data_IF_259523842356
#
_entry.id   IF_259523842356
#
_cell.length_a   1.000
_cell.length_b   1.000
_cell.length_c   1.000
_cell.angle_alpha   90.00
_cell.angle_beta   90.00
_cell.angle_gamma   90.00
#
_symmetry.space_group_name_H-M   'P 1'
#
loop_
_entity.id
_entity.type
_entity.pdbx_description
1 polymer ?
#
# COMPACT_ATOMS: atom_id res chain seq x y z
N UNK A 1 15.20 18.18 -11.11
CA UNK A 1 14.61 18.80 -11.13
C UNK A 1 15.30 18.77 -9.32
N UNK A 2 14.72 19.72 -8.56
CA UNK A 2 15.51 19.78 -7.61
C UNK A 2 14.30 19.05 -6.77
N UNK A 3 14.48 18.02 -6.11
CA UNK A 3 13.34 17.31 -5.29
C UNK A 3 12.60 18.16 -3.91
N UNK A 4 13.48 19.34 -3.43
CA UNK A 4 12.85 20.52 -2.72
C UNK A 4 12.12 21.30 -3.27
N UNK A 5 12.32 21.72 -4.79
CA UNK A 5 11.73 22.55 -5.38
C UNK A 5 10.37 22.17 -5.31
N UNK A 6 9.83 20.41 -5.77
CA UNK A 6 8.77 19.86 -6.11
C UNK A 6 8.06 19.92 -4.87
N UNK A 7 8.87 19.79 -4.26
CA UNK A 7 8.01 19.36 -2.67
C UNK A 7 7.29 20.50 -2.15
N UNK A 8 8.43 21.67 -2.57
CA UNK A 8 7.45 23.17 -2.09
C UNK A 8 6.45 23.48 -2.77
N UNK A 9 6.30 23.15 -4.16
CA UNK A 9 5.25 23.58 -5.08
C UNK A 9 4.04 22.61 -4.77
N UNK A 10 4.63 21.35 -4.24
CA UNK A 10 2.96 20.05 -3.75
C UNK A 10 2.33 20.67 -2.65
N UNK A 11 3.06 21.49 -1.61
CA UNK A 11 2.67 22.06 -0.08
C UNK A 11 2.24 23.59 -0.55
N UNK A 12 2.41 24.34 -1.19
CA UNK A 12 1.44 25.44 -1.59
C UNK A 12 0.55 25.18 -1.91
N UNK A 13 -0.20 23.82 -2.57
CA UNK A 13 -1.47 23.02 -3.27
C UNK A 13 -2.82 22.80 -1.61
N UNK A 14 -2.20 22.76 -0.62
CA UNK A 14 -2.96 22.06 0.42
C UNK A 14 -3.60 23.63 0.65
N UNK A 15 -4.68 22.74 0.69
CA UNK A 15 -6.22 23.23 1.88
C UNK A 15 -6.09 24.16 3.19
N UNK A 16 -6.96 24.65 3.55
CA UNK A 16 -7.00 25.20 5.13
C UNK A 16 -6.11 24.48 6.02
N UNK A 17 -7.08 23.09 5.84
CA UNK A 17 -6.67 22.15 6.81
C UNK A 17 -5.14 20.95 6.06
N UNK A 18 -4.39 21.28 5.80
CA UNK A 18 -3.06 20.66 4.99
C UNK A 18 -3.28 20.18 4.25
N UNK A 19 -4.65 19.76 3.52
CA UNK A 19 -5.60 18.30 2.31
C UNK A 19 -5.19 18.93 0.87
N UNK A 20 -5.36 18.07 0.53
CA UNK A 20 -5.51 18.17 -1.60
C UNK A 20 -6.64 17.53 -1.88
N UNK A 21 -7.42 18.15 -3.15
CA UNK A 21 -8.62 17.76 -3.82
C UNK A 21 -9.51 16.83 -2.82
N UNK A 22 -9.56 17.66 -2.09
CA UNK A 22 -11.04 17.23 -0.55
C UNK A 22 -12.36 17.42 -1.41
N UNK A 23 -12.96 16.30 -1.31
CA UNK A 23 -14.62 16.70 -2.31
C UNK A 23 -15.32 17.46 -1.45
N UNK A 24 -16.09 18.25 -2.09
CA UNK A 24 -17.42 18.64 -2.07
C UNK A 24 -18.43 17.47 -1.12
N UNK A 25 -19.08 18.32 -0.18
CA UNK A 25 -20.37 17.62 0.70
C UNK A 25 -21.43 17.06 -0.41
N UNK A 26 -21.17 17.81 -1.29
CA UNK A 26 -22.26 17.26 -2.75
C UNK A 26 -21.76 16.39 -3.67
N UNK A 27 -20.76 15.81 -3.58
CA UNK A 27 -19.94 15.11 -4.46
C UNK A 27 -20.70 13.25 -4.04
N UNK A 28 -21.02 13.04 -5.03
CA UNK A 28 -21.52 11.24 -5.00
C UNK A 28 -20.37 10.06 -4.15
N UNK A 29 -18.96 11.06 -3.88
CA UNK A 29 -18.31 10.08 -3.86
C UNK A 29 -17.83 10.55 -2.17
N UNK A 30 -18.53 11.48 -1.57
CA UNK A 30 -18.51 11.73 0.12
C UNK A 30 -19.37 11.32 0.30
N UNK A 31 -19.11 11.11 1.89
CA UNK A 31 -17.95 11.23 2.60
C UNK A 31 -16.98 9.89 2.40
N UNK A 32 -17.47 8.75 1.52
CA UNK A 32 -16.54 7.17 1.73
C UNK A 32 -14.61 7.29 1.12
N UNK A 33 -15.40 8.22 0.17
CA UNK A 33 -14.13 8.06 -0.78
C UNK A 33 -13.28 8.99 -0.53
N UNK A 34 -13.89 10.40 0.56
CA UNK A 34 -13.26 11.73 0.61
C UNK A 34 -11.77 10.87 1.22
N UNK A 35 -10.32 12.20 0.20
CA UNK A 35 -8.90 11.80 0.60
C UNK A 35 -8.51 10.48 -0.54
N UNK A 36 -9.22 9.57 -1.12
CA UNK A 36 -8.90 8.59 -2.14
C UNK A 36 -9.43 8.82 -3.28
N UNK A 37 -10.29 9.52 -3.51
CA UNK A 37 -10.62 10.19 -4.64
C UNK A 37 -10.22 11.68 -4.94
N UNK A 38 -9.95 12.56 -6.18
CA UNK A 38 -9.61 12.18 -7.08
C UNK A 38 -8.36 11.21 -7.50
N UNK A 39 -8.51 9.79 -8.06
CA UNK A 39 -7.58 8.80 -8.23
C UNK A 39 -6.27 9.91 -8.22
N UNK A 40 -4.94 9.45 -7.64
CA UNK A 40 -4.16 9.95 -8.42
C UNK A 40 -3.26 11.26 -7.76
N UNK A 41 -4.28 12.02 -7.27
CA UNK A 41 -4.66 13.46 -7.20
C UNK A 41 -5.08 13.92 -5.44
N UNK A 42 -5.73 12.97 -4.53
CA UNK A 42 -6.31 13.16 -3.74
C UNK A 42 -4.97 12.93 -2.83
N UNK A 43 -5.43 13.43 -1.06
CA UNK A 43 -4.78 13.58 0.04
C UNK A 43 -3.36 12.30 0.04
N UNK A 44 -4.56 11.13 -0.11
CA UNK A 44 -4.03 9.87 -0.36
C UNK A 44 -2.50 9.53 -1.06
N UNK A 45 -2.82 10.03 -2.46
CA UNK A 45 -1.65 9.85 -3.32
C UNK A 45 -0.70 10.83 -3.87
N UNK A 46 -1.13 11.92 -2.70
CA UNK A 46 -0.46 12.80 -3.37
C UNK A 46 0.95 12.85 -1.81
N UNK A 47 0.17 12.55 -0.71
CA UNK A 47 1.80 11.91 0.49
C UNK A 47 1.94 10.97 -0.11
N UNK A 48 1.98 9.81 -0.56
CA UNK A 48 2.73 8.90 -1.49
C UNK A 48 3.52 9.33 -2.20
N UNK A 49 2.94 10.48 -3.29
CA UNK A 49 4.30 11.38 -3.87
C UNK A 49 5.23 11.72 -3.16
N UNK A 50 4.95 12.62 -1.86
CA UNK A 50 5.83 13.45 -1.24
C UNK A 50 6.77 12.49 -0.57
N UNK A 51 6.47 11.14 0.10
CA UNK A 51 7.52 10.19 0.50
C UNK A 51 8.18 9.47 -0.82
N UNK A 52 7.57 9.25 -1.77
CA UNK A 52 8.15 8.58 -3.10
C UNK A 52 9.50 9.87 -3.25
N UNK A 53 9.02 11.02 -3.53
CA UNK A 53 9.64 11.87 -3.66
C UNK A 53 11.15 12.18 -2.49
N UNK A 54 11.18 11.53 -1.42
CA UNK A 54 11.90 11.57 -0.34
C UNK A 54 11.84 13.38 0.55
N UNK A 55 10.73 13.56 0.54
CA UNK A 55 10.14 14.90 1.38
C UNK A 55 10.60 14.58 2.79
N UNK A 56 11.07 15.65 3.97
CA UNK A 56 11.70 15.06 4.40
C UNK A 56 10.68 14.89 6.18
N UNK A 57 10.89 13.62 6.38
CA UNK A 57 10.26 12.67 7.41
C UNK A 57 9.83 13.55 8.13
N UNK A 58 10.58 14.54 8.96
CA UNK A 58 9.96 15.16 10.17
C UNK A 58 9.29 16.36 9.58
N UNK A 59 8.87 17.20 8.47
CA UNK A 59 7.65 18.12 7.96
C UNK A 59 6.69 18.07 8.48
N UNK A 60 6.72 19.03 9.68
CA UNK A 60 5.41 19.11 9.86
C UNK A 60 3.93 19.53 9.68
N UNK A 61 4.28 20.30 8.31
CA UNK A 61 2.81 20.40 7.41
C UNK A 61 2.56 19.31 6.61
N UNK A 62 2.68 17.77 6.81
CA UNK A 62 1.67 16.66 6.60
C UNK A 62 1.81 16.32 7.91
N UNK A 63 2.19 16.45 9.40
CA UNK A 63 1.09 15.77 9.93
C UNK A 63 -0.24 16.66 9.99
N UNK A 64 -1.00 17.02 9.75
CA UNK A 64 -2.66 17.26 9.86
C UNK A 64 -2.94 16.41 8.29
N UNK A 65 -2.21 16.50 7.19
CA UNK A 65 -3.24 15.77 6.73
C UNK A 65 -3.15 14.08 6.82
N UNK A 66 -1.71 14.07 7.40
CA UNK A 66 -1.83 11.92 7.68
C UNK A 66 -2.59 12.04 8.82
N UNK A 67 -2.71 12.65 9.67
CA UNK A 67 -3.54 12.25 10.71
C UNK A 67 -5.04 12.68 10.54
N UNK A 68 -5.49 13.31 9.30
CA UNK A 68 -6.82 13.45 8.95
C UNK A 68 -7.16 11.95 8.08
N UNK A 69 -6.30 11.49 6.87
CA UNK A 69 -6.54 10.40 6.27
C UNK A 69 -6.21 9.11 7.20
N UNK A 70 -5.17 9.11 8.43
CA UNK A 70 -5.00 8.15 9.53
C UNK A 70 -6.80 7.73 9.73
N UNK A 71 -7.26 8.95 9.98
CA UNK A 71 -9.13 8.66 11.11
C UNK A 71 -10.12 8.66 10.46
N UNK A 72 -10.00 9.21 8.88
CA UNK A 72 -10.79 8.88 7.97
C UNK A 72 -10.93 7.31 7.49
N UNK A 73 -9.88 6.40 7.41
CA UNK A 73 -9.52 5.41 6.81
C UNK A 73 -9.98 4.25 7.96
N UNK A 74 -9.54 4.45 9.35
CA UNK A 74 -9.08 3.73 9.86
C UNK A 74 -10.59 3.02 10.74
N UNK A 75 -10.57 1.76 10.36
CA UNK A 75 -11.89 1.23 10.85
C UNK A 75 -11.89 0.57 12.35
N UNK A 76 -12.12 0.69 13.63
CA UNK A 76 -11.91 0.75 14.98
C UNK A 76 -12.24 -1.06 15.25
N UNK A 77 -13.44 -1.53 14.69
CA UNK A 77 -13.78 -2.39 14.88
C UNK A 77 -12.70 -4.06 14.22
N UNK A 78 -12.26 -3.62 12.95
CA UNK A 78 -11.56 -4.28 12.12
C UNK A 78 -9.81 -4.23 12.17
N UNK A 79 -10.22 -3.39 12.53
CA UNK A 79 -8.35 -2.83 13.07
C UNK A 79 -7.38 -2.62 11.42
N UNK A 80 -8.15 -1.79 10.83
CA UNK A 80 -7.59 -1.94 9.29
C UNK A 80 -8.13 -0.47 8.70
N UNK A 81 -7.14 -0.01 7.44
CA UNK A 81 -7.85 1.18 6.81
C UNK A 81 -8.92 0.55 5.86
N UNK A 82 -9.98 0.86 5.61
CA UNK A 82 -10.57 0.81 4.45
C UNK A 82 -11.64 2.25 3.40
N UNK A 83 -11.83 2.34 3.13
CA UNK A 83 -12.99 2.83 1.96
C UNK A 83 -14.16 2.57 2.23
N UNK A 84 -14.75 2.29 3.45
CA UNK A 84 -15.97 1.87 3.65
C UNK A 84 -16.17 0.05 3.13
N UNK A 85 -17.61 -0.14 2.90
CA UNK A 85 -17.77 -1.84 2.42
C UNK A 85 -17.10 -1.78 1.19
N UNK A 86 -17.12 -1.44 0.18
CA UNK A 86 -16.44 -1.47 -1.12
C UNK A 86 -15.00 -2.15 -0.63
N UNK A 87 -15.01 -3.34 -1.45
CA UNK A 87 -13.45 -4.10 -1.52
C UNK A 87 -12.81 -4.70 -0.28
N UNK A 88 -13.47 -4.53 0.68
CA UNK A 88 -13.09 -5.05 2.53
C UNK A 88 -12.45 -6.65 1.67
N UNK A 89 -11.15 -6.62 2.39
CA UNK A 89 -10.56 -6.16 3.01
C UNK A 89 -9.46 -5.31 1.33
N UNK A 90 -8.77 -4.26 2.17
CA UNK A 90 -7.94 -3.83 0.45
C UNK A 90 -6.24 -3.73 1.31
N UNK A 91 -5.88 -4.64 0.91
CA UNK A 91 -4.31 -4.63 1.14
C UNK A 91 -3.10 -3.38 0.40
N UNK A 92 -4.04 -2.96 -0.82
CA UNK A 92 -3.07 -1.85 -1.41
C UNK A 92 -3.37 -0.65 -0.26
N UNK A 93 -4.56 -0.24 0.01
CA UNK A 93 -4.56 0.85 1.09
C UNK A 93 -4.34 0.39 1.87
N UNK A 94 -3.78 -0.97 2.40
CA UNK A 94 -3.42 -1.02 4.40
C UNK A 94 -1.45 -0.71 4.22
N UNK A 95 -1.38 -1.57 2.99
CA UNK A 95 0.17 -1.11 2.64
C UNK A 95 0.78 0.60 2.31
N UNK A 96 -0.31 0.99 1.92
CA UNK A 96 0.33 2.19 1.47
C UNK A 96 0.06 2.99 2.57
N UNK A 97 -0.71 2.05 3.94
CA UNK A 97 -0.90 3.61 4.98
C UNK A 97 0.04 2.88 5.69
N UNK A 98 0.60 1.75 5.81
CA UNK A 98 2.00 1.58 6.57
C UNK A 98 3.19 2.19 6.44
N UNK A 99 3.22 2.28 4.36
CA UNK A 99 4.26 3.02 4.02
C UNK A 99 4.36 4.62 4.64
N UNK A 100 2.96 5.20 4.67
CA UNK A 100 2.89 6.33 5.09
C UNK A 100 3.66 6.88 6.62
N UNK A 101 3.03 5.95 7.50
CA UNK A 101 2.73 5.95 8.83
C UNK A 101 4.50 5.87 9.47
N UNK A 102 4.90 4.62 8.49
CA UNK A 102 7.07 4.45 9.16
C UNK A 102 7.35 5.36 8.59
N UNK A 103 7.36 5.98 6.94
CA UNK A 103 7.87 6.43 6.47
C UNK A 103 8.12 8.54 7.14
N UNK A 104 6.63 9.09 7.39
CA UNK A 104 6.63 10.20 8.50
C UNK A 104 6.24 9.75 9.86
N UNK A 105 6.62 8.94 10.49
CA UNK A 105 7.19 8.33 11.76
C UNK A 105 5.84 9.16 12.53
N UNK A 106 4.34 8.59 12.37
CA UNK A 106 3.32 8.94 13.15
C UNK A 106 2.68 7.37 13.21
N UNK A 107 2.81 7.05 14.40
CA UNK A 107 1.99 5.97 14.77
C UNK A 107 1.69 6.01 16.00
N UNK A 108 0.51 6.77 16.43
CA UNK A 108 0.31 7.24 17.69
C UNK A 108 -0.56 6.27 18.44
N UNK A 109 -1.26 5.01 17.98
CA UNK A 109 -2.04 3.96 18.35
C UNK A 109 -1.73 2.82 18.10
N UNK A 110 -0.54 2.72 17.33
CA UNK A 110 -0.05 1.44 16.98
C UNK A 110 -0.52 0.88 15.76
N UNK A 111 -1.75 1.50 15.11
CA UNK A 111 -2.32 1.29 13.74
C UNK A 111 -1.18 0.15 13.07
N UNK A 112 0.03 0.19 12.82
CA UNK A 112 0.91 -0.29 12.24
C UNK A 112 0.76 -1.55 12.87
N UNK A 113 0.63 -2.22 13.78
CA UNK A 113 0.69 -3.59 14.89
C UNK A 113 -0.81 -3.67 14.14
N UNK A 114 -1.72 -3.47 14.53
CA UNK A 114 -3.07 -3.66 14.02
C UNK A 114 -3.45 -4.08 12.89
N UNK A 115 -2.77 -3.82 11.94
CA UNK A 115 -2.90 -3.69 10.12
C UNK A 115 -1.91 -5.29 10.16
N UNK A 116 -0.90 -5.31 10.44
CA UNK A 116 0.18 -6.49 10.54
C UNK A 116 -0.95 -7.50 11.24
N UNK A 117 -1.75 -7.49 12.15
CA UNK A 117 -1.93 -8.70 12.94
C UNK A 117 -3.11 -9.21 12.03
N UNK A 118 -3.84 -8.26 11.60
CA UNK A 118 -5.16 -8.83 10.49
C UNK A 118 -4.43 -9.20 9.16
N UNK A 119 -3.75 -8.73 8.53
CA UNK A 119 -3.05 -9.05 7.57
C UNK A 119 -2.32 -10.53 7.34
N UNK A 120 -1.73 -10.62 8.61
CA UNK A 120 -0.90 -12.07 8.79
C UNK A 120 -2.00 -13.06 9.12
N UNK A 121 -3.09 -13.07 9.19
CA UNK A 121 -3.98 -13.62 9.77
C UNK A 121 -5.18 -14.05 8.95
N UNK A 122 -5.22 -12.81 7.65
CA UNK A 122 -6.32 -12.94 6.70
C UNK A 122 -5.59 -12.65 5.17
N UNK A 123 -4.07 -12.50 5.48
CA UNK A 123 -3.68 -11.83 3.94
C UNK A 123 -3.38 -13.43 3.53
N UNK A 124 -4.65 -13.55 2.22
CA UNK A 124 -4.09 -15.22 1.34
C UNK A 124 -3.19 -14.78 -0.06
N UNK A 125 -2.41 -15.65 0.13
CA UNK A 125 -1.49 -15.82 -1.24
C UNK A 125 -1.52 -17.00 -2.12
N UNK A 126 -2.82 -17.36 -2.23
CA UNK A 126 -2.76 -18.31 -2.94
C UNK A 126 -2.97 -17.91 -4.67
N UNK A 127 -2.66 -18.27 -5.64
CA UNK A 127 -2.41 -18.15 -7.00
C UNK A 127 -3.60 -19.47 -7.82
N UNK A 128 -4.78 -19.43 -7.52
CA UNK A 128 -5.90 -20.11 -8.24
C UNK A 128 -6.44 -21.43 -7.72
N UNK A 129 -5.82 -21.94 -6.59
CA UNK A 129 -6.22 -22.76 -5.66
C UNK A 129 -7.82 -23.18 -4.70
N UNK A 130 -7.64 -21.23 -4.22
CA UNK A 130 -8.79 -20.77 -3.24
C UNK A 130 -9.91 -20.64 -3.89
N UNK A 131 -11.14 -21.14 -3.80
CA UNK A 131 -12.52 -21.04 -4.34
C UNK A 131 -13.13 -20.33 -3.69
N UNK A 132 -13.36 -19.98 -2.71
CA UNK A 132 -14.22 -19.97 -1.55
C UNK A 132 -14.19 -18.02 -1.69
N UNK A 133 -14.39 -16.94 -2.10
CA UNK A 133 -14.40 -15.38 -1.71
C UNK A 133 -15.60 -15.29 -0.97
N UNK A 134 -16.48 -16.02 -0.54
CA UNK A 134 -17.74 -15.86 0.78
C UNK A 134 -17.43 -15.71 2.18
N UNK A 135 -16.65 -16.51 2.51
CA UNK A 135 -16.05 -16.52 3.83
C UNK A 135 -15.31 -14.96 4.15
N UNK A 136 -15.57 -14.33 5.94
CA UNK A 136 -15.13 -13.47 6.41
C UNK A 136 -13.37 -13.68 6.59
N UNK A 137 -12.75 -12.63 6.04
CA UNK A 137 -13.15 -10.95 5.21
C UNK A 137 -12.95 -10.59 4.10
N UNK A 138 -13.29 -11.67 3.25
CA UNK A 138 -13.11 -11.48 1.32
C UNK A 138 -14.44 -11.59 1.01
N UNK A 139 -15.57 -11.56 1.64
CA UNK A 139 -17.15 -11.61 1.30
C UNK A 139 -17.37 -10.49 0.05
N UNK A 140 -17.42 -10.66 -0.93
CA UNK A 140 -17.38 -9.67 -1.97
C UNK A 140 -16.90 -8.79 -2.49
N UNK A 141 -15.30 -9.41 -2.32
CA UNK A 141 -14.29 -8.18 -2.36
C UNK A 141 -13.44 -9.63 -3.70
N UNK A 142 -13.99 -9.36 -5.12
CA UNK A 142 -13.57 -10.16 -6.22
C UNK A 142 -12.05 -9.18 -7.08
N UNK A 143 -12.04 -8.08 -6.70
CA UNK A 143 -10.86 -6.98 -7.02
C UNK A 143 -9.13 -7.41 -6.29
N UNK A 144 -9.53 -7.86 -5.08
CA UNK A 144 -7.88 -8.27 -4.49
C UNK A 144 -8.22 -9.87 -3.60
N UNK A 145 -9.30 -10.28 -3.88
CA UNK A 145 -9.35 -11.98 -3.66
C UNK A 145 -10.66 -12.63 -4.07
N UNK A 146 -10.65 -12.69 -5.92
CA UNK A 146 -11.04 -13.71 -6.38
C UNK A 146 -10.73 -14.77 -6.65
N UNK A 147 -10.38 -15.39 -7.75
CA UNK A 147 -9.44 -16.57 -8.14
C UNK A 147 -8.17 -16.90 -7.70
N UNK A 148 -7.80 -15.60 -7.01
CA UNK A 148 -6.33 -15.47 -6.99
C UNK A 148 -5.95 -14.46 -6.21
N UNK A 149 -5.13 -14.25 -5.53
CA UNK A 149 -4.60 -13.17 -4.87
C UNK A 149 -3.87 -12.17 -5.61
N UNK A 150 -4.50 -10.91 -5.11
CA UNK A 150 -4.42 -9.81 -5.75
C UNK A 150 -2.52 -9.35 -5.85
N UNK A 151 -1.97 -9.46 -6.96
CA UNK A 151 -0.57 -9.19 -6.99
C UNK A 151 -0.27 -7.88 -6.30
N UNK A 152 -0.77 -6.84 -7.01
CA UNK A 152 -0.38 -5.74 -6.21
C UNK A 152 -1.14 -5.49 -4.78
N UNK A 153 -1.74 -6.33 -4.48
CA UNK A 153 -2.16 -5.70 -2.99
C UNK A 153 -0.82 -6.17 -1.97
N UNK A 154 -0.38 -7.85 -2.65
CA UNK A 154 0.83 -8.30 -1.93
C UNK A 154 2.35 -6.84 -2.16
N UNK A 155 2.24 -6.49 -3.10
CA UNK A 155 3.66 -5.79 -3.46
C UNK A 155 3.39 -4.63 -2.75
N UNK A 156 2.54 -3.94 -2.82
CA UNK A 156 1.99 -2.29 -1.29
C UNK A 156 2.24 -3.08 -0.11
N UNK A 157 1.86 -4.13 0.52
CA UNK A 157 1.66 -4.71 1.28
C UNK A 157 3.33 -4.67 2.38
N UNK A 158 4.55 -5.81 1.29
CA UNK A 158 5.43 -5.85 1.09
C UNK A 158 6.07 -4.22 1.61
N UNK A 159 6.01 -3.48 0.23
CA UNK A 159 6.24 -1.90 1.15
C UNK A 159 5.75 -1.11 2.13
N UNK A 160 5.19 -1.58 2.79
CA UNK A 160 4.58 -1.01 4.22
C UNK A 160 5.51 -1.82 5.10
N UNK A 161 5.45 -3.28 4.84
CA UNK A 161 6.55 -3.74 6.07
C UNK A 161 7.94 -3.29 5.78
N UNK A 162 8.46 -3.03 4.54
CA UNK A 162 9.91 -3.08 4.50
C UNK A 162 9.97 -1.67 5.22
N UNK A 163 9.27 -0.90 4.98
CA UNK A 163 9.53 0.32 6.06
C UNK A 163 9.01 0.46 6.98
N UNK A 164 8.64 -0.25 8.02
CA UNK A 164 8.54 -0.43 9.49
C UNK A 164 10.28 -0.47 9.62
N UNK A 165 10.68 0.28 10.76
CA UNK A 165 12.09 -0.36 11.44
C UNK A 165 12.41 -1.10 11.42
N UNK A 166 13.92 -1.58 11.34
CA UNK A 166 13.89 -3.32 11.45
C UNK A 166 14.03 -3.69 12.92
N UNK A 167 14.51 -3.25 13.60
CA UNK A 167 14.11 -3.07 15.55
C UNK A 167 12.78 -2.74 15.82
N UNK A 168 11.87 -2.79 15.67
CA UNK A 168 10.50 -2.47 15.77
C UNK A 168 9.34 -3.21 15.05
N UNK A 169 9.86 -4.56 14.10
CA UNK A 169 9.43 -5.58 13.15
C UNK A 169 8.80 -5.91 14.30
N UNK A 170 7.51 -6.30 14.30
CA UNK A 170 7.09 -7.87 14.90
C UNK A 170 7.24 -8.74 14.82
N UNK A 171 6.67 -9.82 15.34
CA UNK A 171 7.08 -11.47 14.70
C UNK A 171 6.23 -11.74 13.43
N UNK A 172 4.91 -11.31 13.72
CA UNK A 172 3.64 -10.85 12.91
C UNK A 172 4.42 -10.24 11.37
N UNK A 173 4.50 -8.92 11.56
CA UNK A 173 5.67 -8.20 10.33
C UNK A 173 6.41 -9.13 9.70
N UNK A 174 7.38 -9.91 10.16
CA UNK A 174 8.29 -10.61 9.92
C UNK A 174 7.77 -11.71 8.97
N UNK A 175 6.87 -12.39 9.78
CA UNK A 175 6.22 -13.58 9.21
C UNK A 175 5.46 -13.25 7.44
N UNK A 176 4.30 -11.89 8.08
CA UNK A 176 3.85 -11.32 6.91
C UNK A 176 4.56 -10.98 5.46
N UNK A 177 5.69 -10.68 5.85
CA UNK A 177 6.82 -9.92 4.85
C UNK A 177 7.57 -11.38 4.32
N UNK A 178 8.23 -12.08 4.88
CA UNK A 178 8.59 -13.22 4.35
C UNK A 178 7.32 -14.12 3.33
N UNK A 179 5.91 -14.03 3.81
CA UNK A 179 4.83 -14.73 2.72
C UNK A 179 4.50 -13.58 1.70
N UNK A 180 4.96 -12.31 1.56
CA UNK A 180 5.19 -11.26 0.61
C UNK A 180 6.08 -11.89 -0.44
N UNK A 181 7.40 -11.85 -0.05
CA UNK A 181 8.41 -12.19 -0.66
C UNK A 181 7.84 -13.85 -1.36
N UNK A 182 8.23 -14.74 -0.77
CA UNK A 182 7.60 -16.20 -1.17
C UNK A 182 6.74 -15.81 -2.44
N UNK A 183 5.68 -14.98 -2.38
CA UNK A 183 4.66 -15.40 -3.32
C UNK A 183 4.91 -14.23 -4.55
N UNK A 184 5.52 -13.05 -4.23
CA UNK A 184 6.28 -12.53 -5.46
C UNK A 184 7.67 -13.35 -5.94
N UNK A 185 8.66 -14.45 -5.17
CA UNK A 185 9.19 -15.15 -6.13
C UNK A 185 8.55 -16.41 -6.92
N UNK A 186 7.36 -16.90 -6.07
CA UNK A 186 6.67 -17.62 -7.05
C UNK A 186 6.24 -17.27 -8.44
N UNK A 187 6.25 -15.62 -8.65
CA UNK A 187 5.89 -15.17 -10.05
C UNK A 187 7.38 -14.84 -10.78
N UNK A 188 8.79 -15.32 -9.66
CA UNK A 188 10.01 -14.68 -10.65
C UNK A 188 10.05 -13.24 -10.72
N UNK A 189 9.52 -12.70 -10.05
CA UNK A 189 9.17 -10.86 -9.86
C UNK A 189 8.10 -10.54 -11.02
N UNK A 190 8.19 -11.43 -11.67
CA UNK A 190 6.72 -10.27 -12.98
C UNK A 190 6.26 -11.15 -13.40
N UNK A 191 6.50 -12.05 -13.88
CA UNK A 191 5.91 -13.53 -14.53
C UNK A 191 4.63 -14.09 -14.62
N UNK A 192 4.05 -14.90 -15.30
CA UNK A 192 2.42 -15.28 -14.97
C UNK A 192 3.47 -17.31 -14.23
N UNK A 193 2.93 -17.49 -13.24
CA UNK A 193 3.40 -18.76 -13.05
C UNK A 193 2.95 -20.30 -13.63
N UNK A 194 1.97 -19.66 -14.29
CA UNK A 194 1.00 -20.37 -15.53
C UNK A 194 1.91 -20.46 -16.97
N UNK A 195 2.60 -19.45 -17.05
CA UNK A 195 3.29 -18.99 -18.79
C UNK A 195 4.53 -18.53 -17.99
N UNK A 196 5.38 -18.93 -18.17
CA UNK A 196 6.74 -18.08 -17.58
C UNK A 196 7.66 -16.97 -18.67
N UNK A 197 6.77 -17.04 -19.64
CA UNK A 197 7.05 -16.48 -20.89
C UNK A 197 6.29 -15.00 -21.01
N UNK A 198 5.27 -14.95 -20.41
CA UNK A 198 4.17 -14.08 -19.85
C UNK A 198 4.69 -12.94 -18.27
N UNK A 199 4.29 -11.83 -18.88
CA UNK A 199 3.90 -10.95 -17.41
C UNK A 199 2.65 -11.57 -16.97
N UNK A 200 2.53 -11.39 -15.61
CA UNK A 200 1.46 -11.44 -14.48
C UNK A 200 0.41 -10.34 -15.05
N UNK A 201 0.75 -9.11 -15.17
CA UNK A 201 -0.20 -7.86 -15.79
C UNK A 201 0.84 -6.94 -16.77
N UNK A 202 -0.25 -7.02 -17.76
CA UNK A 202 0.56 -5.70 -19.14
C UNK A 202 1.44 -4.49 -18.35
N UNK A 203 0.92 -4.29 -16.82
CA UNK A 203 1.79 -3.22 -16.39
C UNK A 203 3.16 -3.04 -15.90
N UNK A 204 3.58 -4.58 -15.75
CA UNK A 204 4.69 -4.79 -14.83
C UNK A 204 5.91 -4.29 -15.94
N UNK A 205 6.01 -4.22 -17.40
CA UNK A 205 6.84 -3.76 -17.99
C UNK A 205 7.01 -2.03 -18.24
N UNK A 206 5.78 -1.35 -17.76
CA UNK A 206 5.93 0.18 -17.90
C UNK A 206 6.53 0.66 -16.57
N UNK A 207 7.47 1.13 -16.55
CA UNK A 207 8.01 1.85 -15.61
C UNK A 207 7.08 2.89 -15.27
N UNK A 208 6.70 3.08 -14.08
CA UNK A 208 5.96 4.77 -13.70
C UNK A 208 6.38 5.07 -12.48
N UNK A 209 6.26 6.34 -12.52
CA UNK A 209 6.66 7.09 -10.89
C UNK A 209 5.59 7.98 -11.11
N UNK A 210 4.63 8.18 -9.19
CA UNK A 210 4.89 7.46 -8.63
C UNK A 210 4.23 5.90 -9.00
N UNK A 211 4.67 5.03 -8.03
CA UNK A 211 4.13 3.80 -7.97
C UNK A 211 3.08 3.89 -7.25
N UNK A 212 1.58 4.43 -7.26
CA UNK A 212 0.65 4.45 -6.06
C UNK A 212 -0.18 2.85 -5.79
N UNK A 213 -1.39 2.53 -6.47
CA UNK A 213 -1.76 1.17 -6.04
C UNK A 213 -0.75 0.48 -7.15
N UNK A 214 -0.68 0.42 -8.55
CA UNK A 214 0.08 -0.26 -9.35
C UNK A 214 1.29 0.16 -8.90
N UNK A 215 2.03 -1.00 -9.53
CA UNK A 215 3.59 -1.13 -9.38
C UNK A 215 4.63 -1.45 -10.61
N UNK A 216 5.52 -1.50 -10.72
CA UNK A 216 6.33 -2.23 -11.72
C UNK A 216 7.11 -3.38 -11.59
N UNK A 217 7.85 -3.78 -12.50
CA UNK A 217 9.15 -4.83 -11.71
C UNK A 217 10.39 -4.29 -10.94
N UNK A 218 10.44 -2.65 -11.49
CA UNK A 218 11.71 -2.24 -10.51
C UNK A 218 11.06 -1.86 -9.31
N UNK A 219 10.19 -1.37 -9.28
CA UNK A 219 9.76 -1.14 -7.91
C UNK A 219 9.31 -2.70 -6.97
N UNK A 220 9.50 -3.75 -7.43
CA UNK A 220 9.43 -5.03 -7.19
C UNK A 220 10.76 -5.32 -6.55
N UNK A 221 11.68 -5.01 -7.58
CA UNK A 221 13.23 -5.38 -7.59
C UNK A 221 13.96 -4.45 -6.56
N UNK A 222 13.53 -3.65 -6.12
CA UNK A 222 13.60 -2.50 -5.41
C UNK A 222 13.54 -2.85 -3.99
N UNK A 223 12.33 -3.62 -3.95
CA UNK A 223 12.02 -3.94 -2.82
C UNK A 223 12.55 -5.36 -2.34
N UNK A 224 12.74 -6.09 -3.09
CA UNK A 224 13.39 -6.83 -2.67
C UNK A 224 14.82 -6.77 -2.50
N UNK A 225 15.47 -5.97 -2.97
CA UNK A 225 17.14 -5.00 -2.75
C UNK A 225 16.96 -4.77 -1.24
N UNK A 226 16.18 -3.77 -0.88
CA UNK A 226 15.48 -3.36 0.47
C UNK A 226 15.76 -4.26 1.59
N UNK A 227 14.82 -5.29 1.34
CA UNK A 227 14.93 -5.92 2.45
C UNK A 227 15.86 -7.38 1.77
N UNK A 228 17.03 -7.51 0.84
CA UNK A 228 18.36 -7.97 1.13
C UNK A 228 18.03 -9.45 0.48
N UNK A 229 17.21 -9.69 -0.27
CA UNK A 229 16.94 -10.91 -0.79
C UNK A 229 18.14 -11.33 -1.72
N UNK A 230 18.70 -12.04 -1.74
CA UNK A 230 19.89 -12.58 -2.49
C UNK A 230 18.69 -14.12 -3.43
N UNK A 231 19.23 -14.36 -4.87
CA UNK A 231 19.35 -15.29 -5.56
C UNK A 231 20.37 -16.29 -4.72
N UNK A 232 20.33 -17.38 -4.13
CA UNK A 232 21.62 -18.34 -3.96
C UNK A 232 21.99 -18.53 -5.72
N UNK A 233 23.72 -18.47 -5.50
CA UNK A 233 24.09 -18.94 -7.22
C UNK A 233 24.24 -20.02 -7.65
N UNK A 234 23.25 -19.72 -8.85
CA UNK A 234 22.66 -21.29 -9.28
C UNK A 234 24.04 -22.15 -9.68
N UNK A 235 23.84 -23.69 -8.92
CA UNK A 235 25.10 -24.10 -8.30
C UNK A 235 25.16 -25.20 -10.00
#
# INVERSE_FOLDING_TARGET
MDSQLLTAKILKLQDKDGCWNVLSETDKYYPEYNYYVPSYSSTLWTLILLADAQTDSNNELLHPPLKIITNHFYDPYHKIFTIGKSHFPIPCLNGNMIYLLSYFKYDPHNYIDNVVNFFTQYQRFDDGDFLSTKMYPYKGNRSCYSNHTCYWGVVKLLKGLSFIPRDQRSKNAKILMQRCIDFILLHEVCFSSHNKEEYLHSYMEKLTFPNLYRSDFLEVLWLLKREEVCCEPIQ
#
